data_IF_136007814682
#
_entry.id   IF_136007814682
#
_cell.length_a   1.000
_cell.length_b   1.000
_cell.length_c   1.000
_cell.angle_alpha   90.00
_cell.angle_beta   90.00
_cell.angle_gamma   90.00
#
_symmetry.space_group_name_H-M   'P 1'
#
loop_
_entity.id
_entity.type
_entity.pdbx_description
1 polymer ?
#
# COMPACT_ATOMS: atom_id res chain seq x y z
N UNK A 1 15.58 -5.19 -2.27
CA UNK A 1 14.71 -3.98 -2.68
C UNK A 1 15.02 -2.88 -3.25
N UNK A 2 13.88 -3.23 -5.08
CA UNK A 2 14.24 -2.11 -6.11
C UNK A 2 13.82 -1.02 -5.46
N UNK A 3 14.71 -0.13 -5.65
CA UNK A 3 15.04 0.98 -5.47
C UNK A 3 14.45 1.80 -6.30
N UNK A 4 13.01 2.22 -6.98
CA UNK A 4 12.83 3.27 -7.85
C UNK A 4 13.44 4.42 -7.54
N UNK A 5 14.64 4.95 -8.10
CA UNK A 5 15.19 6.01 -7.60
C UNK A 5 14.40 7.08 -8.79
N UNK A 6 13.51 7.54 -8.48
CA UNK A 6 13.33 8.65 -9.08
C UNK A 6 14.13 10.13 -9.29
N UNK A 7 15.21 10.02 -10.21
CA UNK A 7 16.32 10.78 -9.74
C UNK A 7 15.87 12.11 -10.47
N UNK A 8 15.47 12.97 -10.06
CA UNK A 8 15.27 14.70 -9.83
C UNK A 8 16.64 14.98 -9.99
N UNK A 9 16.50 15.67 -11.06
CA UNK A 9 17.63 16.78 -11.64
C UNK A 9 17.06 17.93 -10.66
N UNK A 10 17.83 18.16 -9.50
CA UNK A 10 17.07 19.59 -8.94
C UNK A 10 18.13 20.68 -9.42
N UNK A 11 17.39 20.99 -10.70
CA UNK A 11 17.43 22.18 -11.36
C UNK A 11 17.13 23.61 -10.85
N UNK A 12 18.13 24.06 -9.85
CA UNK A 12 17.79 25.33 -9.28
C UNK A 12 16.47 24.99 -7.78
N UNK A 13 17.10 26.70 -7.34
CA UNK A 13 16.43 26.79 -6.25
C UNK A 13 14.57 26.77 -6.00
N UNK A 14 13.98 26.79 -6.50
CA UNK A 14 12.64 27.37 -7.52
C UNK A 14 11.52 26.47 -7.61
N UNK A 15 11.12 25.26 -7.98
CA UNK A 15 10.34 24.31 -8.00
C UNK A 15 9.81 23.44 -6.68
N UNK A 16 8.62 24.19 -6.20
CA UNK A 16 7.59 23.01 -5.01
C UNK A 16 7.09 22.36 -5.65
N UNK A 17 6.88 22.71 -7.18
CA UNK A 17 5.94 21.75 -8.06
C UNK A 17 6.67 20.40 -8.30
N UNK A 18 7.52 20.28 -8.15
CA UNK A 18 8.22 18.78 -8.45
C UNK A 18 8.59 17.90 -7.02
N UNK A 19 8.03 17.96 -5.99
CA UNK A 19 7.93 17.63 -4.73
C UNK A 19 6.22 16.48 -4.70
N UNK A 20 6.71 15.53 -5.57
CA UNK A 20 5.35 14.35 -5.65
C UNK A 20 5.52 13.47 -4.48
N UNK A 21 5.73 13.01 -3.46
CA UNK A 21 6.03 11.74 -2.65
C UNK A 21 5.58 10.50 -3.15
N UNK A 22 6.61 10.26 -3.23
CA UNK A 22 6.16 8.68 -3.18
C UNK A 22 5.86 7.98 -2.39
N UNK A 23 4.27 7.49 -1.83
CA UNK A 23 4.08 7.05 -0.80
C UNK A 23 4.42 5.26 -0.39
N UNK A 24 5.16 4.56 -1.55
CA UNK A 24 5.78 3.67 -1.42
C UNK A 24 7.21 3.84 -0.68
N UNK A 25 8.17 4.85 -1.39
CA UNK A 25 9.35 4.76 -0.62
C UNK A 25 9.61 6.57 -0.60
N UNK A 26 9.17 6.95 -0.23
CA UNK A 26 9.47 8.12 0.76
C UNK A 26 8.73 7.96 2.22
N UNK A 27 8.41 7.38 2.83
CA UNK A 27 7.78 7.34 4.05
C UNK A 27 9.26 6.68 4.72
N UNK A 28 9.69 7.47 5.58
CA UNK A 28 10.78 7.46 6.56
C UNK A 28 10.76 5.52 6.93
N UNK A 29 12.39 4.87 7.22
CA UNK A 29 12.62 3.31 7.40
C UNK A 29 12.04 3.11 8.43
N UNK A 30 11.75 4.44 9.73
CA UNK A 30 12.37 4.73 11.27
C UNK A 30 10.51 3.52 11.25
N UNK A 31 9.69 4.10 10.34
CA UNK A 31 8.19 3.89 10.92
C UNK A 31 7.94 2.31 10.25
N UNK A 32 8.97 1.60 9.68
CA UNK A 32 8.91 0.50 8.87
C UNK A 32 9.56 -0.88 9.62
N UNK A 33 9.56 -1.18 10.90
CA UNK A 33 10.45 -2.31 11.19
C UNK A 33 9.48 -3.81 11.46
N UNK A 34 9.74 -4.59 11.59
CA UNK A 34 9.39 -6.06 11.48
C UNK A 34 8.24 -6.29 12.84
N UNK A 35 8.46 -5.52 14.00
CA UNK A 35 7.46 -5.54 14.96
C UNK A 35 6.71 -4.81 14.85
N UNK A 36 6.71 -3.72 14.29
CA UNK A 36 5.87 -2.42 14.31
C UNK A 36 5.99 -1.46 13.08
N UNK A 37 5.24 -1.39 12.28
CA UNK A 37 4.88 -0.76 11.19
C UNK A 37 3.74 0.12 10.46
N UNK A 38 3.91 1.18 9.80
CA UNK A 38 2.93 1.74 8.92
C UNK A 38 2.09 0.94 7.86
N UNK A 39 1.13 0.84 7.71
CA UNK A 39 0.23 0.32 6.57
C UNK A 39 -0.73 1.67 6.11
N UNK A 40 -0.30 1.24 4.93
CA UNK A 40 -1.31 2.19 3.72
C UNK A 40 -2.35 1.55 3.35
N UNK A 41 -3.54 2.50 4.12
CA UNK A 41 -5.48 1.42 3.17
C UNK A 41 -5.51 1.76 2.18
N UNK A 42 -5.70 0.89 1.33
CA UNK A 42 -6.54 1.23 -0.04
C UNK A 42 -7.85 1.20 -0.25
N UNK A 43 -8.22 0.38 0.57
CA UNK A 43 -8.92 -0.06 0.33
C UNK A 43 -10.31 -0.29 1.99
N UNK A 44 -10.92 0.16 2.29
CA UNK A 44 -12.02 0.36 3.37
C UNK A 44 -12.86 -1.21 3.61
N UNK A 45 -12.93 -1.58 4.75
CA UNK A 45 -13.43 -2.81 5.18
C UNK A 45 -14.79 -2.90 5.27
N UNK A 46 -15.42 -3.89 4.22
CA UNK A 46 -16.90 -4.42 3.84
C UNK A 46 -16.70 -3.57 2.27
N UNK A 47 -15.54 -2.87 2.07
CA UNK A 47 -15.97 -2.25 0.34
C UNK A 47 -15.95 -3.49 -0.47
N UNK A 48 -17.07 -3.02 -1.42
CA UNK A 48 -16.55 -3.83 -2.76
C UNK A 48 -16.03 -3.65 -3.47
N UNK A 49 -15.11 -2.24 -3.74
CA UNK A 49 -14.99 -1.75 -4.49
C UNK A 49 -13.22 -1.90 -4.65
N UNK A 50 -12.26 -2.41 -5.14
CA UNK A 50 -11.25 -2.64 -5.68
C UNK A 50 -10.36 -1.31 -6.04
N UNK A 51 -9.63 -0.72 -5.01
CA UNK A 51 -8.95 0.57 -5.65
C UNK A 51 -7.28 0.28 -5.34
N UNK A 52 -6.37 0.41 -6.47
CA UNK A 52 -5.15 0.90 -6.05
C UNK A 52 -4.47 1.47 -6.34
N UNK A 53 -3.64 1.94 -5.53
CA UNK A 53 -2.68 3.20 -5.55
C UNK A 53 -1.72 3.09 -6.54
N UNK A 54 -2.17 4.40 -7.83
CA UNK A 54 -0.91 4.66 -9.00
C UNK A 54 -0.06 5.24 -8.02
N UNK A 55 1.09 4.30 -8.23
CA UNK A 55 2.57 4.91 -7.89
C UNK A 55 3.01 6.21 -8.59
N UNK A 56 2.51 6.46 -9.83
CA UNK A 56 3.23 7.61 -10.47
C UNK A 56 2.39 8.77 -9.94
N UNK A 57 1.25 9.08 -10.16
CA UNK A 57 0.52 10.05 -9.13
C UNK A 57 0.22 10.26 -8.39
N UNK A 58 0.23 9.09 -7.29
CA UNK A 58 -0.13 9.08 -5.88
C UNK A 58 -1.37 9.24 -5.50
N UNK A 59 -2.32 9.04 -6.69
CA UNK A 59 -4.05 9.11 -6.48
C UNK A 59 -4.33 7.23 -6.51
N UNK A 60 -5.46 6.57 -6.23
CA UNK A 60 -6.13 6.14 -6.14
C UNK A 60 -6.92 5.60 -7.26
N UNK A 61 -6.75 4.51 -8.13
CA UNK A 61 -7.28 3.73 -9.63
C UNK A 61 -8.04 2.90 -9.12
N UNK A 62 -9.41 3.31 -9.74
CA UNK A 62 -10.38 1.63 -9.79
C UNK A 62 -10.13 0.85 -10.54
N UNK A 63 -9.70 -0.12 -10.18
CA UNK A 63 -9.31 -1.74 -10.40
C UNK A 63 -10.49 -2.11 -11.21
N UNK A 64 -11.68 -2.56 -9.92
CA UNK A 64 -12.77 -3.08 -10.54
C UNK A 64 -13.43 -3.29 -9.23
N UNK A 65 -14.86 -2.98 -9.52
CA UNK A 65 -15.97 -3.84 -8.77
C UNK A 65 -16.25 -5.39 -8.52
N UNK A 66 -16.08 -5.91 -7.45
CA UNK A 66 -16.29 -7.22 -6.74
C UNK A 66 -17.71 -7.84 -7.10
N UNK A 67 -17.59 -8.63 -7.93
CA UNK A 67 -18.78 -9.34 -8.43
C UNK A 67 -19.31 -9.83 -6.89
N UNK A 68 -21.07 -10.00 -7.04
CA UNK A 68 -21.93 -10.30 -5.95
C UNK A 68 -22.01 -9.85 -4.59
N UNK A 69 -21.94 -10.45 -3.69
CA UNK A 69 -22.05 -10.09 -2.26
C UNK A 69 -20.59 -10.25 -2.07
N UNK A 70 -19.59 -10.29 -2.53
CA UNK A 70 -17.86 -10.57 -1.65
C UNK A 70 -17.64 -8.90 -1.53
N UNK A 71 -17.18 -8.88 -0.53
CA UNK A 71 -16.83 -7.07 0.40
C UNK A 71 -15.32 -7.75 0.58
N UNK A 72 -14.59 -7.14 0.84
CA UNK A 72 -13.17 -7.12 1.52
C UNK A 72 -13.61 -7.31 3.21
N UNK A 73 -13.26 -8.25 3.50
CA UNK A 73 -13.68 -8.45 5.11
C UNK A 73 -12.75 -7.89 6.19
N UNK A 74 -11.58 -7.16 5.86
CA UNK A 74 -11.11 -6.18 6.92
C UNK A 74 -9.82 -4.73 6.06
N UNK A 75 -9.73 -4.05 6.38
CA UNK A 75 -8.94 -3.43 6.02
C UNK A 75 -7.78 -3.50 5.09
N UNK A 76 -7.72 -3.17 3.86
CA UNK A 76 -7.04 -3.68 2.89
C UNK A 76 -5.88 -2.68 2.45
N UNK A 77 -4.68 -2.87 2.02
CA UNK A 77 -3.34 -1.72 1.82
C UNK A 77 -2.42 -2.55 1.49
N UNK A 78 -1.31 -2.04 1.79
CA UNK A 78 0.00 -2.29 1.61
C UNK A 78 1.33 -1.78 3.02
N UNK A 79 1.96 -1.93 2.29
CA UNK A 79 3.16 -1.53 3.76
C UNK A 79 4.55 -0.99 3.29
N UNK A 80 4.77 0.29 2.95
CA UNK A 80 5.65 0.83 2.07
C UNK A 80 6.70 0.85 2.16
N UNK A 81 7.78 0.56 1.49
CA UNK A 81 9.59 0.34 1.54
C UNK A 81 9.33 -1.03 1.35
N UNK A 82 8.51 -1.98 1.53
CA UNK A 82 8.21 -3.49 1.58
C UNK A 82 8.61 -3.62 -0.42
N UNK A 83 8.40 -5.00 -0.64
CA UNK A 83 8.95 -5.62 -2.19
C UNK A 83 8.77 -7.07 -1.75
N UNK A 84 7.40 -7.46 -2.41
CA UNK A 84 6.93 -8.67 -2.32
C UNK A 84 7.70 -9.72 -3.57
N UNK A 85 7.64 -10.65 -3.75
CA UNK A 85 7.94 -11.85 -5.03
C UNK A 85 7.77 -11.58 -6.24
N UNK A 86 6.02 -10.92 -6.24
CA UNK A 86 5.76 -10.35 -7.31
C UNK A 86 5.86 -9.00 -8.26
N UNK A 87 6.96 -8.13 -7.42
CA UNK A 87 7.58 -6.98 -7.72
C UNK A 87 6.59 -5.43 -7.03
N UNK A 88 5.16 -6.24 -6.50
CA UNK A 88 4.56 -4.91 -5.11
C UNK A 88 5.08 -5.16 -4.06
N UNK A 89 4.86 -4.08 -3.24
CA UNK A 89 4.73 -3.64 -1.97
C UNK A 89 3.92 -5.24 -1.56
N UNK A 90 4.08 -5.76 0.23
CA UNK A 90 3.91 -6.36 0.68
C UNK A 90 2.36 -5.80 0.95
N UNK A 91 1.36 -6.44 0.72
CA UNK A 91 -0.21 -6.46 0.99
C UNK A 91 -0.15 -7.02 2.57
N UNK A 92 -0.91 -6.24 3.10
CA UNK A 92 -1.46 -6.48 4.72
C UNK A 92 -2.78 -6.15 4.64
N UNK A 93 -3.48 -7.38 5.46
CA UNK A 93 -4.67 -6.57 6.25
C UNK A 93 -4.79 -6.51 7.61
N UNK A 94 -5.30 -5.57 7.52
CA UNK A 94 -5.63 -4.67 9.12
C UNK A 94 -6.66 -5.07 9.52
N UNK A 95 -6.65 -5.89 10.58
CA UNK A 95 -8.10 -6.12 11.38
C UNK A 95 -8.13 -5.26 12.52
N UNK A 96 -8.70 -4.23 12.46
CA UNK A 96 -9.56 -2.99 13.49
C UNK A 96 -11.13 -3.29 13.32
N UNK A 97 -11.44 -2.53 14.67
CA UNK A 97 -13.05 -2.91 14.37
C UNK A 97 -13.69 -1.59 13.72
N UNK A 98 -12.93 -0.75 13.18
CA UNK A 98 -13.57 0.11 12.41
C UNK A 98 -13.03 0.29 11.10
N UNK A 99 -13.98 0.99 10.03
CA UNK A 99 -14.20 1.04 8.91
C UNK A 99 -12.79 2.03 8.87
N UNK A 100 -11.44 2.02 7.96
CA UNK A 100 -10.22 2.81 7.83
C UNK A 100 -10.39 3.65 6.58
N UNK A 101 -10.73 4.82 6.24
CA UNK A 101 -10.93 6.06 4.98
C UNK A 101 -9.34 5.21 4.15
N UNK A 102 -9.62 5.24 3.01
CA UNK A 102 -8.52 4.81 1.71
C UNK A 102 -7.21 6.38 2.36
N UNK A 103 -6.41 5.81 1.90
CA UNK A 103 -5.35 6.99 2.15
C UNK A 103 -4.77 7.10 3.34
N UNK A 104 -4.89 6.51 4.40
CA UNK A 104 -4.90 6.45 5.49
C UNK A 104 -3.48 5.65 5.97
N UNK A 105 -2.50 6.03 6.59
CA UNK A 105 -1.38 5.37 7.53
C UNK A 105 -2.12 5.02 9.04
N UNK A 106 -1.80 3.61 9.23
CA UNK A 106 -2.21 3.19 10.03
C UNK A 106 -0.82 2.31 10.78
N UNK A 107 -0.53 2.87 12.30
CA UNK A 107 0.81 2.24 12.82
C UNK A 107 -0.40 0.91 13.08
N UNK A 108 0.42 -0.40 13.03
CA UNK A 108 0.27 -1.59 12.74
C UNK A 108 1.96 -2.97 13.68
N UNK A 109 0.97 -3.72 14.02
CA UNK A 109 2.15 -4.87 14.37
C UNK A 109 1.86 -5.82 13.67
N UNK A 110 2.54 -7.00 13.04
CA UNK A 110 2.46 -8.47 12.60
C UNK A 110 1.72 -9.16 13.61
N UNK A 111 0.52 -9.96 13.49
CA UNK A 111 0.16 -10.98 14.21
C UNK A 111 0.07 -12.70 13.42
N UNK A 112 0.21 -12.14 11.98
CA UNK A 112 0.05 -13.65 11.28
C UNK A 112 0.76 -13.46 10.06
N UNK A 113 0.97 -14.32 9.16
CA UNK A 113 1.30 -14.36 7.40
C UNK A 113 0.01 -14.84 7.08
N UNK A 114 -0.52 -14.51 5.89
CA UNK A 114 -1.25 -15.22 4.61
C UNK A 114 -0.64 -15.86 3.45
N UNK A 115 -0.24 -16.84 3.35
CA UNK A 115 0.12 -17.33 1.50
C UNK A 115 -1.13 -17.77 0.58
N UNK A 116 -0.79 -16.71 -0.19
CA UNK A 116 -2.42 -17.23 -1.59
C UNK A 116 -1.62 -17.33 -2.54
N UNK A 117 -2.12 -18.19 -3.48
CA UNK A 117 -1.62 -17.91 -4.70
C UNK A 117 -2.92 -17.46 -5.37
N UNK A 118 -2.23 -16.43 -6.39
CA UNK A 118 -3.06 -15.46 -7.37
C UNK A 118 -2.20 -15.67 -8.59
N UNK A 119 -3.21 -15.89 -9.89
CA UNK A 119 -2.45 -15.89 -10.65
C UNK A 119 -1.97 -17.24 -11.36
N UNK A 120 -1.78 -18.42 -10.46
CA UNK A 120 -0.69 -19.25 -10.32
C UNK A 120 0.81 -18.89 -9.86
N UNK A 121 0.86 -17.68 -9.04
CA UNK A 121 2.02 -17.58 -7.92
C UNK A 121 1.34 -17.18 -6.66
N UNK A 122 2.52 -17.13 -5.78
CA UNK A 122 1.75 -17.17 -4.56
C UNK A 122 2.36 -15.54 -4.26
N UNK A 123 1.46 -14.82 -3.17
CA UNK A 123 1.44 -13.91 -2.63
C UNK A 123 1.35 -13.98 -1.39
N UNK A 124 2.10 -13.09 -0.28
CA UNK A 124 2.01 -13.00 1.12
C UNK A 124 1.13 -11.83 1.80
N UNK A 125 0.33 -12.24 2.42
CA UNK A 125 -0.53 -10.62 3.13
C UNK A 125 -0.48 -11.03 4.12
#
# INVERSE_FOLDING_TARGET
>A
MIQYYYKRQINGPSQRSDLIMNIWHDISEERIKAKSFEALIEIPKGCKVKYELDKETGLLKLDRVLYTSTVYPANYGFIPRTLAEDGDPLDVLVLCGETIYPMTLINCYPIGVIKMIDGGSWTRR
#
